data_IF_228741413928
#
_entry.id   IF_228741413928
#
_cell.length_a   1.000
_cell.length_b   1.000
_cell.length_c   1.000
_cell.angle_alpha   90.00
_cell.angle_beta   90.00
_cell.angle_gamma   90.00
#
_symmetry.space_group_name_H-M   'P 1'
#
loop_
_entity.id
_entity.type
_entity.pdbx_description
1 polymer ?
#
# COMPACT_ATOMS: atom_id res chain seq x y z
N UNK A 1 14.52 31.03 -3.38
CA UNK A 1 13.13 30.94 -2.66
C UNK A 1 12.51 30.05 -4.48
N UNK A 2 12.46 28.60 -4.09
CA UNK A 2 12.20 27.43 -5.06
C UNK A 2 11.61 26.90 -4.28
N UNK A 3 10.17 26.60 -4.81
CA UNK A 3 8.84 25.68 -4.51
C UNK A 3 9.25 24.39 -4.61
N UNK A 4 9.60 23.44 -3.27
CA UNK A 4 9.60 21.82 -3.78
C UNK A 4 8.67 22.04 -3.08
N UNK A 5 7.48 20.54 -4.04
CA UNK A 5 5.88 19.83 -3.95
C UNK A 5 6.83 18.75 -2.94
N UNK A 6 7.30 18.45 -1.79
CA UNK A 6 7.63 17.53 -1.05
C UNK A 6 6.80 16.21 -0.62
N UNK A 7 5.43 16.70 -1.11
CA UNK A 7 4.65 15.75 -0.86
C UNK A 7 4.40 14.43 -0.78
N UNK A 8 5.41 13.80 -2.25
CA UNK A 8 4.90 12.71 -2.70
C UNK A 8 5.79 11.69 -2.32
N UNK A 9 6.93 11.57 -1.53
CA UNK A 9 7.88 10.87 -1.07
C UNK A 9 7.22 11.11 0.71
N UNK A 10 6.95 11.60 1.20
CA UNK A 10 6.71 10.95 2.17
C UNK A 10 5.31 10.98 2.46
N UNK A 11 4.57 10.94 1.27
CA UNK A 11 3.02 10.15 1.72
C UNK A 11 2.94 8.62 2.02
N UNK A 12 3.68 7.93 1.20
CA UNK A 12 3.85 6.40 1.35
C UNK A 12 4.46 6.24 2.44
N UNK A 13 5.61 7.08 3.26
CA UNK A 13 6.45 6.45 4.11
C UNK A 13 5.43 7.03 5.44
N UNK A 14 4.41 8.05 5.84
CA UNK A 14 3.66 7.78 6.78
C UNK A 14 2.99 7.15 7.09
N UNK A 15 2.19 6.14 5.60
CA UNK A 15 1.01 5.30 6.21
C UNK A 15 1.64 4.06 6.72
N UNK A 16 2.84 3.53 6.23
CA UNK A 16 3.49 2.48 6.39
C UNK A 16 4.61 2.33 7.80
N UNK A 17 4.83 3.60 8.46
CA UNK A 17 5.94 3.87 9.49
C UNK A 17 4.70 3.79 10.90
N UNK A 18 3.81 4.07 10.48
CA UNK A 18 2.60 4.16 11.75
C UNK A 18 2.40 3.01 12.14
N UNK A 19 2.31 1.96 11.77
CA UNK A 19 2.33 0.53 11.98
C UNK A 19 2.76 -0.34 12.94
N UNK A 20 4.06 0.97 13.23
CA UNK A 20 4.90 0.20 13.98
C UNK A 20 5.07 0.23 15.25
N UNK A 21 5.07 1.75 15.53
CA UNK A 21 4.97 2.55 17.00
C UNK A 21 4.10 2.12 18.33
N UNK A 22 2.86 1.74 17.32
CA UNK A 22 1.67 1.00 18.59
C UNK A 22 1.78 0.29 19.53
N UNK A 23 3.01 -0.81 19.43
CA UNK A 23 3.45 -1.97 20.39
C UNK A 23 4.91 -1.92 21.33
N UNK A 24 4.04 -0.39 22.67
CA UNK A 24 5.09 -0.98 24.10
C UNK A 24 4.97 0.37 24.50
N UNK A 25 4.23 0.57 26.01
CA UNK A 25 4.25 0.89 26.67
C UNK A 25 3.16 0.42 28.01
N UNK A 26 4.61 -0.89 28.76
CA UNK A 26 3.79 -1.81 29.78
C UNK A 26 4.66 -1.68 30.76
N UNK A 27 4.29 -0.86 31.58
CA UNK A 27 4.79 -0.25 32.97
C UNK A 27 5.68 -1.75 33.95
N UNK A 28 6.56 -1.39 34.40
CA UNK A 28 7.38 -2.80 34.96
C UNK A 28 6.67 -2.89 36.65
N UNK A 29 6.11 -3.66 37.08
CA UNK A 29 5.78 -3.84 38.31
C UNK A 29 6.46 -5.60 38.75
N UNK A 30 6.70 -5.41 40.09
CA UNK A 30 7.48 -6.67 40.71
C UNK A 30 6.48 -7.37 41.17
N UNK A 31 6.95 -9.01 41.17
CA UNK A 31 6.44 -10.08 41.23
C UNK A 31 5.72 -9.80 43.05
N UNK A 32 4.96 -10.69 42.82
CA UNK A 32 4.46 -11.90 44.01
C UNK A 32 2.66 -12.55 43.50
N UNK A 33 2.96 -14.19 44.19
CA UNK A 33 2.15 -14.93 43.38
C UNK A 33 0.48 -14.85 43.72
N UNK A 34 -0.04 -16.01 42.46
CA UNK A 34 -1.34 -16.07 42.15
C UNK A 34 -2.47 -16.70 43.97
N UNK A 35 -3.72 -16.47 43.50
CA UNK A 35 -4.40 -17.44 43.04
C UNK A 35 -4.83 -17.31 41.72
N UNK A 36 -4.94 -18.38 41.22
CA UNK A 36 -6.00 -19.08 40.19
C UNK A 36 -7.61 -18.31 40.23
N UNK A 37 -8.06 -17.03 39.43
CA UNK A 37 -9.19 -16.92 38.79
C UNK A 37 -9.47 -17.45 37.56
N UNK A 38 -10.47 -18.17 36.95
CA UNK A 38 -10.88 -18.16 35.53
C UNK A 38 -11.43 -17.06 35.13
N UNK A 39 -10.53 -16.32 34.49
CA UNK A 39 -11.20 -15.10 33.48
C UNK A 39 -11.40 -15.98 31.94
N UNK A 40 -12.65 -16.34 32.12
CA UNK A 40 -13.21 -16.53 31.16
C UNK A 40 -13.30 -15.14 30.21
N UNK A 41 -12.48 -14.87 29.41
CA UNK A 41 -12.39 -14.00 28.08
C UNK A 41 -13.58 -13.90 27.58
N UNK A 42 -14.22 -12.61 27.89
CA UNK A 42 -15.40 -12.45 26.81
C UNK A 42 -14.96 -12.29 25.40
N UNK A 43 -14.70 -13.20 24.84
CA UNK A 43 -14.87 -12.87 23.20
C UNK A 43 -15.52 -11.86 22.78
N UNK A 44 -15.08 -10.68 22.24
CA UNK A 44 -16.28 -9.75 21.56
C UNK A 44 -16.40 -10.51 20.20
N UNK A 45 -18.32 -10.62 19.79
CA UNK A 45 -18.43 -11.20 18.87
C UNK A 45 -18.00 -10.34 17.92
N UNK A 46 -17.52 -11.03 17.16
CA UNK A 46 -16.53 -10.33 15.42
C UNK A 46 -18.34 -9.99 14.94
N UNK A 47 -18.62 -9.00 14.73
CA UNK A 47 -19.76 -8.62 14.05
C UNK A 47 -19.15 -8.19 12.54
N UNK A 48 -19.67 -9.26 11.66
CA UNK A 48 -19.15 -8.84 10.12
C UNK A 48 -20.22 -7.30 9.65
N UNK A 49 -20.46 -6.68 10.59
CA UNK A 49 -20.91 -4.88 10.54
C UNK A 49 -19.56 -4.67 9.51
N UNK A 50 -20.47 -3.41 8.75
CA UNK A 50 -19.17 -2.80 8.05
C UNK A 50 -19.54 -0.66 9.41
N UNK A 51 -18.11 -1.15 9.33
CA UNK A 51 -18.16 0.03 10.73
C UNK A 51 -17.67 1.73 10.75
N UNK A 52 -18.19 2.56 10.14
CA UNK A 52 -17.34 3.69 9.34
C UNK A 52 -15.86 3.81 10.57
N UNK A 53 -14.62 4.35 9.94
CA UNK A 53 -13.26 4.31 10.76
C UNK A 53 -13.12 5.41 10.33
N UNK A 54 -12.24 6.32 11.10
CA UNK A 54 -11.80 7.52 11.10
C UNK A 54 -9.90 7.17 11.38
N UNK A 55 -9.08 7.57 10.57
CA UNK A 55 -7.60 7.65 10.88
C UNK A 55 -7.61 8.53 11.41
N UNK A 56 -6.55 8.22 13.12
CA UNK A 56 -5.99 8.85 14.28
C UNK A 56 -5.12 8.03 15.15
N UNK A 57 -3.85 8.62 14.46
CA UNK A 57 -2.60 8.56 14.99
C UNK A 57 -2.22 9.49 16.30
N UNK A 58 -2.07 8.96 17.77
CA UNK A 58 -1.73 9.29 19.32
C UNK A 58 -0.63 10.24 18.75
N UNK A 59 -0.39 11.61 19.26
CA UNK A 59 0.55 12.28 19.43
C UNK A 59 1.67 11.65 19.92
N UNK A 60 1.66 10.91 20.68
CA UNK A 60 2.96 9.88 21.24
C UNK A 60 3.53 9.45 20.41
N UNK A 61 3.14 9.13 19.14
CA UNK A 61 3.76 8.09 18.09
C UNK A 61 4.55 9.02 17.41
N UNK A 62 3.63 9.89 17.16
CA UNK A 62 4.47 11.52 16.12
C UNK A 62 5.63 11.92 16.67
N UNK A 63 5.33 12.00 18.35
CA UNK A 63 6.11 12.62 19.50
C UNK A 63 7.70 10.94 19.16
N UNK A 64 7.56 10.14 19.22
CA UNK A 64 8.74 9.03 19.19
C UNK A 64 9.02 9.45 17.88
N UNK A 65 8.04 8.82 16.44
CA UNK A 65 9.04 9.00 14.89
C UNK A 65 9.75 10.36 15.19
N UNK A 66 9.86 11.63 15.61
CA UNK A 66 10.41 13.05 15.71
C UNK A 66 11.73 12.55 16.14
N UNK A 67 11.50 11.58 17.53
CA UNK A 67 12.55 11.48 18.26
C UNK A 67 13.67 10.29 17.61
N UNK A 68 13.01 9.50 17.53
CA UNK A 68 13.84 8.53 15.76
C UNK A 68 14.53 9.36 14.97
N UNK A 69 13.97 10.50 14.38
CA UNK A 69 14.74 11.23 13.09
C UNK A 69 15.48 12.31 13.82
N UNK A 70 15.30 12.60 14.77
CA UNK A 70 16.53 13.10 15.26
C UNK A 70 17.33 12.74 15.76
N UNK A 71 17.48 11.34 15.88
CA UNK A 71 18.74 10.53 16.28
C UNK A 71 18.91 9.41 15.62
N UNK A 72 18.59 9.52 14.21
CA UNK A 72 18.96 8.86 13.10
C UNK A 72 20.52 8.78 12.64
N UNK A 73 20.85 7.78 12.66
CA UNK A 73 22.71 7.15 12.53
C UNK A 73 22.46 6.78 10.84
N UNK A 74 23.54 7.33 10.17
CA UNK A 74 23.21 7.12 8.49
C UNK A 74 24.26 6.12 8.44
N UNK A 75 24.17 5.63 7.45
CA UNK A 75 25.43 4.64 6.59
C UNK A 75 26.42 5.86 5.94
N UNK A 76 27.23 5.09 6.17
CA UNK A 76 28.89 6.24 5.20
C UNK A 76 28.16 5.72 3.85
N UNK A 77 28.36 6.15 2.38
CA UNK A 77 28.47 5.73 1.53
C UNK A 77 29.86 6.41 -0.10
N UNK A 78 29.91 5.69 -0.52
CA UNK A 78 31.10 5.73 -1.63
C UNK A 78 31.19 7.29 -2.41
N UNK A 79 32.48 7.87 -2.64
CA UNK A 79 31.84 9.34 -3.21
C UNK A 79 32.01 8.95 -5.15
N UNK A 80 30.68 9.94 -5.41
CA UNK A 80 29.90 9.57 -7.14
C UNK A 80 29.51 8.89 -7.26
N UNK A 81 28.79 7.80 -6.70
CA UNK A 81 27.91 7.04 -6.96
C UNK A 81 26.43 6.86 -7.20
N UNK A 82 26.38 8.32 -6.48
CA UNK A 82 24.47 9.21 -6.65
C UNK A 82 23.61 8.00 -6.24
N UNK A 83 22.74 7.25 -6.96
CA UNK A 83 21.94 5.86 -6.50
C UNK A 83 22.19 4.74 -7.51
N UNK A 84 23.56 4.44 -7.54
CA UNK A 84 23.37 3.08 -8.19
C UNK A 84 23.74 1.58 -7.07
N UNK A 85 23.93 2.34 -6.08
CA UNK A 85 24.38 0.89 -4.36
C UNK A 85 22.84 1.38 -3.78
N UNK A 86 22.02 1.97 -4.38
CA UNK A 86 20.59 2.06 -3.62
C UNK A 86 20.49 3.84 -2.74
N UNK A 87 19.93 4.49 -1.99
CA UNK A 87 19.31 5.47 -1.54
C UNK A 87 20.43 6.43 -1.46
N UNK A 88 20.03 7.67 -2.01
CA UNK A 88 21.38 8.75 -2.37
C UNK A 88 21.66 9.25 -0.63
N UNK A 89 22.49 9.67 0.20
CA UNK A 89 22.98 10.03 1.38
C UNK A 89 22.59 10.98 1.30
N UNK A 90 22.95 12.24 0.65
CA UNK A 90 22.67 13.19 0.60
C UNK A 90 21.12 13.54 0.40
N UNK A 91 20.29 12.90 -0.61
CA UNK A 91 18.75 13.10 -0.62
C UNK A 91 18.07 12.58 0.51
N UNK A 92 18.42 11.27 1.47
CA UNK A 92 18.12 10.84 2.35
C UNK A 92 17.83 11.79 3.88
N UNK A 93 19.05 12.44 3.94
CA UNK A 93 19.30 13.49 4.83
C UNK A 93 18.46 14.57 4.69
N UNK A 94 18.26 14.88 3.48
CA UNK A 94 17.18 16.27 2.96
C UNK A 94 15.47 15.75 3.54
N UNK A 95 15.47 14.25 3.26
CA UNK A 95 14.18 13.94 3.11
C UNK A 95 14.07 13.46 4.68
N UNK A 96 14.62 13.36 5.89
CA UNK A 96 14.48 13.03 6.90
C UNK A 96 14.36 13.97 7.38
N UNK A 97 15.33 15.34 7.23
CA UNK A 97 15.03 16.61 7.62
C UNK A 97 13.79 17.26 7.67
N UNK A 98 13.24 17.13 6.35
CA UNK A 98 11.81 17.78 6.01
C UNK A 98 10.73 16.72 6.50
N UNK A 99 10.57 15.62 6.85
CA UNK A 99 10.15 14.82 7.57
C UNK A 99 9.99 14.89 8.90
N UNK A 100 10.99 15.28 9.70
CA UNK A 100 11.06 15.71 11.20
C UNK A 100 10.86 17.27 11.53
N UNK A 101 10.85 18.03 10.54
CA UNK A 101 10.84 19.43 10.84
C UNK A 101 10.07 20.13 10.01
N UNK A 102 9.00 19.89 9.47
CA UNK A 102 8.23 20.41 8.06
C UNK A 102 6.96 19.60 7.37
N UNK A 103 7.00 18.23 7.62
CA UNK A 103 5.97 17.58 7.07
C UNK A 103 4.89 17.42 8.01
N UNK A 104 3.56 17.74 7.73
CA UNK A 104 2.40 17.71 9.12
C UNK A 104 1.48 16.65 8.89
N UNK A 105 1.76 15.74 9.23
CA UNK A 105 0.94 14.43 9.50
C UNK A 105 -0.42 14.93 9.92
N UNK A 106 -0.80 15.66 10.62
CA UNK A 106 -2.24 16.18 10.94
C UNK A 106 -2.86 16.78 9.30
N UNK A 107 -1.91 17.46 8.76
CA UNK A 107 -2.94 17.72 7.17
C UNK A 107 -3.00 16.77 6.44
N UNK A 108 -2.24 15.48 6.36
CA UNK A 108 -2.43 14.21 5.86
C UNK A 108 -3.34 13.61 6.08
N UNK A 109 -3.49 13.39 7.43
CA UNK A 109 -4.45 12.52 8.26
C UNK A 109 -6.05 13.46 8.30
N UNK A 110 -5.81 14.67 8.00
CA UNK A 110 -7.17 15.54 8.14
C UNK A 110 -7.81 14.97 6.07
N UNK A 111 -6.76 15.04 5.50
CA UNK A 111 -6.72 14.78 3.85
C UNK A 111 -7.65 13.52 3.79
N UNK A 112 -6.73 12.20 4.49
CA UNK A 112 -7.29 11.15 4.27
C UNK A 112 -8.76 10.77 4.83
N UNK A 113 -8.95 11.34 5.90
CA UNK A 113 -9.98 11.45 6.60
C UNK A 113 -11.48 11.99 5.56
N UNK A 114 -10.92 12.76 4.86
CA UNK A 114 -11.66 13.37 3.56
C UNK A 114 -13.03 12.34 2.98
N UNK A 115 -12.28 11.17 2.86
CA UNK A 115 -12.98 9.93 2.39
C UNK A 115 -13.76 8.92 3.08
N UNK A 116 -14.83 8.24 2.53
CA UNK A 116 -15.44 7.26 3.02
C UNK A 116 -14.69 6.20 3.69
N UNK A 117 -14.67 6.22 4.37
CA UNK A 117 -13.73 5.18 5.44
C UNK A 117 -14.60 3.99 6.36
N UNK A 118 -14.11 2.95 6.29
CA UNK A 118 -14.59 1.78 7.06
C UNK A 118 -13.90 0.62 7.73
N UNK A 119 -14.15 -0.11 8.40
CA UNK A 119 -13.55 -1.63 8.82
C UNK A 119 -14.64 -2.71 8.72
N UNK A 120 -14.49 -3.73 8.27
CA UNK A 120 -15.40 -4.73 8.64
C UNK A 120 -14.26 -6.25 9.07
N UNK A 121 -14.49 -7.11 9.67
CA UNK A 121 -14.10 -8.46 10.33
C UNK A 121 -14.61 -9.38 8.93
N UNK A 122 -13.43 -9.79 8.24
CA UNK A 122 -13.28 -10.62 7.64
C UNK A 122 -12.59 -11.65 7.80
N UNK A 123 -13.00 -13.04 7.62
CA UNK A 123 -12.02 -14.29 8.45
C UNK A 123 -11.18 -13.82 9.60
N UNK A 124 -11.46 -13.45 10.25
CA UNK A 124 -10.66 -13.23 11.99
C UNK A 124 -9.90 -11.86 11.90
N UNK A 125 -9.72 -10.95 10.53
CA UNK A 125 -8.98 -9.89 10.08
C UNK A 125 -9.76 -8.76 10.35
N UNK A 126 -9.36 -7.67 10.48
CA UNK A 126 -10.29 -6.21 10.73
C UNK A 126 -9.72 -5.66 9.58
N UNK A 127 -10.80 -5.59 8.16
CA UNK A 127 -10.21 -5.11 7.11
C UNK A 127 -10.69 -3.63 6.63
N UNK A 128 -9.81 -2.60 6.31
CA UNK A 128 -10.07 -1.09 6.43
C UNK A 128 -9.92 -1.41 4.78
N UNK A 129 -10.89 -0.10 4.44
CA UNK A 129 -11.09 0.39 3.04
C UNK A 129 -11.56 1.39 2.99
N UNK A 130 -11.86 2.28 2.13
CA UNK A 130 -12.61 3.38 1.31
C UNK A 130 -13.37 2.84 0.53
N UNK A 131 -14.52 3.36 0.68
CA UNK A 131 -15.64 3.68 -0.14
C UNK A 131 -16.45 4.64 -0.61
N UNK A 132 -15.90 4.97 -1.43
CA UNK A 132 -16.64 6.28 -1.91
C UNK A 132 -17.51 6.27 -3.16
N UNK A 133 -18.66 6.69 -2.56
CA UNK A 133 -19.97 6.69 -3.41
C UNK A 133 -20.30 7.27 -4.26
N UNK A 134 -20.35 7.48 -6.14
CA UNK A 134 -20.51 8.14 -6.91
C UNK A 134 -22.01 8.61 -6.49
N UNK A 135 -21.98 9.76 -6.66
CA UNK A 135 -23.59 10.52 -6.90
C UNK A 135 -24.64 10.36 -8.52
N UNK A 136 -23.47 10.00 -9.16
CA UNK A 136 -24.52 9.72 -10.85
C UNK A 136 -25.08 7.76 -10.19
N UNK A 137 -26.20 7.92 -10.81
CA UNK A 137 -26.90 7.21 -10.90
C UNK A 137 -26.28 6.11 -11.59
N UNK A 138 -26.61 4.84 -11.06
CA UNK A 138 -25.96 3.38 -12.20
C UNK A 138 -24.55 3.79 -11.79
N UNK A 139 -23.83 4.12 -11.78
CA UNK A 139 -22.34 4.61 -11.18
C UNK A 139 -21.47 3.11 -11.59
N UNK A 140 -20.63 2.16 -11.82
CA UNK A 140 -20.08 1.32 -11.76
C UNK A 140 -19.29 0.45 -10.21
N UNK A 141 -19.61 0.02 -9.75
CA UNK A 141 -18.57 -0.72 -8.83
C UNK A 141 -17.33 -1.01 -9.23
N UNK A 142 -16.08 -0.26 -8.87
CA UNK A 142 -14.76 -0.54 -8.87
C UNK A 142 -13.77 -0.76 -7.86
N UNK A 143 -13.33 -1.65 -8.06
CA UNK A 143 -12.25 -2.16 -6.27
C UNK A 143 -10.82 -1.64 -6.93
N UNK A 144 -10.26 -0.99 -6.63
CA UNK A 144 -8.48 -0.74 -6.78
C UNK A 144 -7.39 -1.55 -5.84
N UNK A 145 -7.23 -2.12 -6.08
CA UNK A 145 -5.91 -3.02 -5.57
C UNK A 145 -4.28 -2.19 -5.70
N UNK A 146 -3.58 -1.96 -4.94
CA UNK A 146 -2.47 -1.15 -4.51
C UNK A 146 -1.60 -2.77 -4.42
N UNK A 147 -0.21 -2.19 -4.96
CA UNK A 147 0.78 -3.42 -4.30
C UNK A 147 1.83 -2.84 -3.19
N UNK A 148 3.09 -3.04 -3.48
CA UNK A 148 4.15 -2.59 -2.51
C UNK A 148 4.80 -2.11 -3.02
N UNK A 149 5.88 -0.67 -2.87
CA UNK A 149 5.67 -0.55 -1.79
C UNK A 149 4.54 0.39 -1.18
N UNK A 150 3.47 0.53 -1.63
CA UNK A 150 2.07 1.66 -1.97
C UNK A 150 1.37 1.11 -0.82
N UNK A 151 0.00 2.09 -1.17
CA UNK A 151 -1.23 2.18 -0.19
C UNK A 151 -2.34 2.87 -1.01
N UNK A 152 -3.34 2.41 -0.14
CA UNK A 152 -4.54 2.85 -0.46
C UNK A 152 -4.43 4.54 -0.90
N UNK A 153 -3.06 5.57 -0.40
CA UNK A 153 -2.93 6.90 -0.83
C UNK A 153 -2.36 6.53 -2.62
N UNK A 154 -2.07 5.86 -3.05
CA UNK A 154 -2.03 5.86 -4.15
C UNK A 154 -3.03 6.11 -5.12
N UNK A 155 -4.24 5.93 -4.92
CA UNK A 155 -5.47 6.14 -5.72
C UNK A 155 -6.22 7.45 -5.18
N UNK A 156 -5.18 8.59 -3.96
CA UNK A 156 -6.15 9.71 -4.20
C UNK A 156 -6.43 10.26 -4.82
N UNK A 157 -5.61 10.75 -6.08
CA UNK A 157 -5.30 11.83 -7.04
C UNK A 157 -6.92 10.93 -8.01
N UNK A 158 -7.30 9.63 -8.29
CA UNK A 158 -8.09 9.44 -9.30
C UNK A 158 -9.45 9.16 -8.59
N UNK A 159 -9.71 9.09 -7.23
CA UNK A 159 -11.03 9.50 -6.27
C UNK A 159 -12.16 10.20 -6.69
N UNK A 160 -11.74 11.73 -7.12
CA UNK A 160 -12.93 12.16 -7.76
C UNK A 160 -13.07 12.53 -9.01
N UNK A 161 -12.15 11.95 -10.41
CA UNK A 161 -12.14 12.02 -11.35
C UNK A 161 -12.62 10.73 -11.93
N UNK A 162 -12.69 9.61 -10.75
CA UNK A 162 -13.64 8.14 -11.53
C UNK A 162 -15.06 8.49 -10.90
N UNK A 163 -15.34 9.24 -9.58
CA UNK A 163 -16.54 9.21 -8.45
C UNK A 163 -17.30 10.52 -9.01
N UNK A 164 -16.99 11.50 -10.01
CA UNK A 164 -17.31 12.79 -10.18
C UNK A 164 -16.91 12.61 -11.44
N UNK A 165 -16.95 12.39 -12.85
CA UNK A 165 -16.47 12.40 -13.60
C UNK A 165 -16.34 13.77 -14.80
N UNK A 166 -17.30 14.14 -14.40
CA UNK A 166 -18.57 15.34 -14.80
C UNK A 166 -17.46 16.60 -14.75
N UNK A 167 -17.49 16.77 -13.17
CA UNK A 167 -16.89 17.99 -12.38
C UNK A 167 -15.39 17.69 -12.84
N UNK A 168 -14.78 16.49 -13.69
CA UNK A 168 -13.47 16.53 -13.81
C UNK A 168 -12.89 16.43 -15.21
N UNK A 169 -13.89 16.71 -16.16
CA UNK A 169 -13.99 16.69 -18.02
C UNK A 169 -14.46 16.18 -18.38
N UNK A 170 -15.02 14.34 -17.73
CA UNK A 170 -15.06 13.44 -18.54
C UNK A 170 -16.58 13.20 -18.60
N UNK A 171 -17.15 12.55 -19.16
CA UNK A 171 -18.58 11.99 -19.21
C UNK A 171 -19.00 11.20 -17.67
N UNK A 172 -20.50 11.90 -17.73
CA UNK A 172 -20.92 11.26 -16.60
C UNK A 172 -21.09 9.43 -16.24
N UNK A 173 -21.43 9.46 -17.40
CA UNK A 173 -21.64 7.73 -17.74
C UNK A 173 -20.17 6.69 -17.31
N UNK A 174 -19.43 7.36 -17.22
CA UNK A 174 -17.95 6.56 -17.10
C UNK A 174 -17.81 6.54 -15.66
N UNK A 175 -18.76 7.22 -14.72
CA UNK A 175 -18.17 7.45 -13.27
C UNK A 175 -18.62 5.85 -12.62
N UNK A 176 -17.78 5.93 -11.57
CA UNK A 176 -17.58 4.60 -10.64
C UNK A 176 -17.81 4.63 -9.02
N UNK A 177 -18.58 3.93 -8.32
CA UNK A 177 -18.35 3.72 -6.75
C UNK A 177 -16.83 3.36 -6.72
N UNK A 178 -16.37 3.75 -6.06
CA UNK A 178 -14.94 3.38 -5.75
C UNK A 178 -14.53 2.49 -4.37
N UNK A 179 -13.88 1.50 -4.78
CA UNK A 179 -14.05 0.37 -3.21
C UNK A 179 -12.06 0.28 -3.23
N UNK A 180 -11.36 0.48 -2.41
CA UNK A 180 -10.06 0.62 -1.95
C UNK A 180 -9.35 0.06 -1.00
N UNK A 181 -9.92 -1.08 -0.10
CA UNK A 181 -8.72 -1.30 0.49
C UNK A 181 -7.30 -1.44 0.65
N UNK A 182 -7.18 -1.69 2.30
CA UNK A 182 -5.72 -2.10 2.43
C UNK A 182 -5.86 -3.40 2.89
N UNK A 183 -4.37 -3.52 2.24
CA UNK A 183 -4.56 -4.90 1.58
C UNK A 183 -4.02 -6.03 3.25
N UNK A 184 -4.90 -7.35 3.37
CA UNK A 184 -4.43 -7.68 4.96
C UNK A 184 -2.75 -7.56 5.03
N UNK A 185 -2.33 -7.25 6.26
CA UNK A 185 -0.91 -6.65 6.56
C UNK A 185 -0.33 -5.66 6.62
N UNK A 186 -1.09 -4.48 5.49
CA UNK A 186 -0.79 -2.92 4.83
C UNK A 186 -1.58 -1.86 5.98
N UNK A 187 -1.03 -1.12 5.97
CA UNK A 187 -1.81 -0.33 6.64
C UNK A 187 -2.54 -0.15 7.71
N UNK A 188 -3.50 0.52 7.80
CA UNK A 188 -4.86 0.21 8.24
C UNK A 188 -5.52 -1.31 8.55
N UNK A 189 -5.07 -2.04 7.99
CA UNK A 189 -5.63 -3.56 8.02
C UNK A 189 -5.11 -4.33 8.85
N UNK A 190 -5.73 -5.42 9.46
CA UNK A 190 -4.73 -6.30 10.87
C UNK A 190 -3.87 -7.25 9.70
N UNK A 191 -2.96 -7.51 10.35
CA UNK A 191 -2.19 -8.71 9.60
C UNK A 191 -2.37 -9.65 10.22
N UNK A 192 -1.83 -10.74 9.16
CA UNK A 192 -2.20 -12.09 8.97
C UNK A 192 -1.77 -12.68 10.48
N UNK A 193 -2.68 -13.79 10.88
CA UNK A 193 -1.55 -14.38 12.30
C UNK A 193 -1.30 -16.33 11.43
N UNK A 194 -1.67 -16.20 10.69
CA UNK A 194 -1.30 -17.00 10.27
C UNK A 194 -0.54 -17.66 8.81
N UNK A 195 0.30 -18.74 8.75
CA UNK A 195 1.47 -19.15 7.54
C UNK A 195 0.63 -19.13 5.67
N UNK A 196 0.76 -18.70 4.64
CA UNK A 196 0.12 -18.66 3.76
C UNK A 196 -0.78 -17.63 3.15
N UNK A 197 -0.47 -16.40 3.91
CA UNK A 197 -1.32 -15.30 3.19
C UNK A 197 -1.35 -14.76 1.85
N UNK A 198 -1.64 -16.17 0.83
CA UNK A 198 -0.98 -15.55 -0.14
C UNK A 198 -2.25 -14.47 -1.18
N UNK A 199 -2.03 -13.87 -2.41
CA UNK A 199 -3.05 -13.53 -3.13
C UNK A 199 -4.13 -14.23 -3.51
N UNK A 200 -3.86 -15.57 -3.81
CA UNK A 200 -5.18 -16.34 -3.95
C UNK A 200 -6.06 -16.14 -2.32
N UNK A 201 -5.71 -16.16 -1.30
CA UNK A 201 -6.24 -15.70 -0.43
C UNK A 201 -6.53 -14.54 -0.04
N UNK A 202 -6.09 -13.31 -0.43
CA UNK A 202 -6.42 -12.13 -0.59
C UNK A 202 -7.68 -12.06 -1.30
N UNK A 203 -7.68 -12.52 -2.40
CA UNK A 203 -8.65 -12.45 -3.25
C UNK A 203 -9.93 -13.43 -3.02
N UNK A 204 -10.18 -14.18 -1.58
CA UNK A 204 -11.21 -14.77 -1.38
C UNK A 204 -11.56 -13.44 -0.28
N UNK A 205 -11.11 -12.99 0.57
CA UNK A 205 -11.35 -11.39 1.08
C UNK A 205 -12.04 -10.63 0.64
N UNK A 206 -11.71 -10.18 -0.48
CA UNK A 206 -12.42 -9.15 -1.73
C UNK A 206 -13.60 -9.43 -2.39
N UNK A 207 -13.96 -11.02 -2.45
CA UNK A 207 -15.21 -11.00 -2.87
C UNK A 207 -16.36 -11.10 -1.76
N UNK A 208 -15.75 -11.55 -0.40
CA UNK A 208 -16.39 -11.34 0.59
C UNK A 208 -16.87 -9.87 1.05
N UNK A 209 -15.87 -9.27 0.60
CA UNK A 209 -15.73 -7.91 1.01
C UNK A 209 -17.11 -7.32 -0.26
N UNK A 210 -16.88 -7.33 -2.07
CA UNK A 210 -17.50 -6.70 -2.54
C UNK A 210 -18.74 -7.84 -2.13
N UNK A 211 -19.16 -8.90 -1.95
CA UNK A 211 -20.66 -9.12 -1.96
C UNK A 211 -21.18 -8.59 -0.59
N UNK A 212 -20.85 -8.40 0.69
CA UNK A 212 -20.99 -7.71 1.60
C UNK A 212 -21.62 -6.50 1.47
N UNK A 213 -20.67 -5.37 0.41
CA UNK A 213 -21.44 -4.24 -0.13
C UNK A 213 -22.32 -4.43 -0.88
N UNK A 214 -22.59 -5.41 -1.43
CA UNK A 214 -24.28 -5.40 -2.45
C UNK A 214 -23.91 -5.68 -3.68
N UNK A 215 -22.60 -5.29 -4.24
CA UNK A 215 -21.84 -5.31 -5.06
C UNK A 215 -22.27 -6.93 -6.50
N UNK A 216 -23.30 -7.16 -6.67
CA UNK A 216 -23.63 -8.02 -7.59
C UNK A 216 -22.67 -7.97 -8.85
N UNK A 217 -22.29 -6.88 -9.66
CA UNK A 217 -21.67 -7.01 -10.35
C UNK A 217 -20.38 -5.69 -10.84
N UNK A 218 -19.41 -6.50 -10.71
CA UNK A 218 -18.30 -5.08 -10.01
C UNK A 218 -16.95 -5.12 -11.08
N UNK A 219 -16.48 -4.52 -11.17
CA UNK A 219 -15.20 -4.72 -11.67
C UNK A 219 -13.43 -4.06 -10.76
N UNK A 220 -12.43 -4.87 -11.94
CA UNK A 220 -11.37 -4.62 -10.67
C UNK A 220 -9.99 -4.17 -11.47
N UNK A 221 -9.44 -3.11 -10.67
CA UNK A 221 -7.92 -2.70 -10.64
C UNK A 221 -6.99 -3.34 -10.06
N UNK A 222 -5.56 -3.73 -10.69
CA UNK A 222 -4.54 -3.89 -9.81
C UNK A 222 -3.37 -3.18 -10.48
N UNK A 223 -2.47 -3.16 -9.81
CA UNK A 223 -0.93 -2.75 -10.06
C UNK A 223 0.01 -3.51 -8.60
N UNK A 224 1.01 -3.78 -9.32
CA UNK A 224 2.15 -4.51 -8.66
C UNK A 224 1.23 -5.46 -7.85
N UNK A 225 1.31 -6.22 -6.41
CA UNK A 225 0.79 -7.56 -6.24
C UNK A 225 -0.50 -7.25 -6.52
N UNK A 226 -1.01 -6.25 -6.40
CA UNK A 226 -2.94 -5.90 -6.62
C UNK A 226 -3.07 -6.93 -8.46
N UNK A 227 -2.18 -6.78 -9.19
CA UNK A 227 -2.51 -7.40 -10.44
C UNK A 227 -2.79 -9.20 -9.97
N UNK A 228 -1.80 -9.60 -9.34
CA UNK A 228 -1.54 -11.21 -8.85
C UNK A 228 -3.04 -11.68 -8.09
N UNK A 229 -3.45 -10.53 -6.77
CA UNK A 229 -4.38 -10.49 -6.33
C UNK A 229 -5.84 -10.11 -7.35
N UNK A 230 -5.81 -9.53 -7.93
CA UNK A 230 -7.15 -9.17 -8.82
C UNK A 230 -7.48 -10.21 -10.04
N UNK A 231 -5.90 -11.18 -10.38
CA UNK A 231 -5.94 -11.96 -11.59
C UNK A 231 -6.58 -13.12 -10.97
N UNK A 232 -6.34 -13.99 -9.35
CA UNK A 232 -6.69 -14.51 -8.73
C UNK A 232 -8.77 -14.26 -8.03
N UNK A 233 -8.73 -13.20 -8.21
CA UNK A 233 -10.28 -12.24 -7.91
C UNK A 233 -10.60 -13.05 -9.15
N UNK A 234 -10.71 -12.97 -10.28
CA UNK A 234 -11.31 -13.14 -11.96
C UNK A 234 -11.64 -14.95 -11.69
N UNK A 235 -10.73 -15.44 -11.09
CA UNK A 235 -10.78 -16.58 -11.71
C UNK A 235 -11.27 -17.12 -10.35
N UNK A 236 -11.66 -16.75 -9.00
CA UNK A 236 -12.41 -16.77 -8.25
C UNK A 236 -14.13 -16.66 -7.98
N UNK A 237 -14.32 -15.49 -8.88
CA UNK A 237 -15.82 -15.08 -9.14
C UNK A 237 -16.12 -14.31 -10.35
N UNK A 238 -15.78 -15.23 -11.23
CA UNK A 238 -15.76 -14.89 -12.47
C UNK A 238 -17.66 -14.35 -13.06
N UNK A 239 -18.80 -15.27 -12.13
CA UNK A 239 -19.83 -14.62 -12.14
C UNK A 239 -20.89 -13.13 -11.64
N UNK A 240 -19.40 -12.81 -10.82
CA UNK A 240 -19.86 -11.09 -10.03
C UNK A 240 -18.98 -10.05 -10.89
N UNK A 241 -17.21 -10.51 -11.47
CA UNK A 241 -16.37 -9.72 -12.12
C UNK A 241 -16.75 -9.59 -13.27
N UNK A 242 -16.84 -8.24 -13.71
CA UNK A 242 -17.37 -8.19 -14.79
C UNK A 242 -16.53 -7.58 -16.09
N UNK A 243 -15.07 -7.20 -15.37
CA UNK A 243 -13.81 -6.63 -16.47
C UNK A 243 -12.82 -6.51 -15.38
N UNK A 244 -11.45 -7.26 -15.64
CA UNK A 244 -10.33 -6.95 -14.94
C UNK A 244 -9.00 -5.73 -15.93
N UNK A 245 -8.74 -5.03 -15.17
CA UNK A 245 -7.79 -4.04 -16.02
C UNK A 245 -6.67 -4.44 -14.57
N UNK A 246 -5.67 -4.49 -15.47
CA UNK A 246 -4.25 -4.76 -15.08
C UNK A 246 -3.00 -3.98 -15.54
N UNK A 247 -2.51 -3.07 -14.58
CA UNK A 247 -1.57 -2.36 -14.91
C UNK A 247 -0.21 -2.30 -14.47
N UNK A 248 0.73 -2.07 -15.46
CA UNK A 248 1.48 -3.21 -15.31
C UNK A 248 1.88 -4.67 -16.50
N UNK A 249 3.23 -4.49 -17.00
CA UNK A 249 3.93 -5.70 -17.68
C UNK A 249 3.50 -7.27 -16.98
N UNK A 250 2.58 -8.01 -16.87
CA UNK A 250 2.78 -9.15 -15.98
C UNK A 250 3.95 -10.13 -15.65
N UNK A 251 4.93 -10.16 -17.26
CA UNK A 251 5.61 -10.93 -17.63
C UNK A 251 6.74 -11.76 -17.27
N UNK A 252 6.76 -10.71 -15.69
CA UNK A 252 7.67 -11.63 -14.93
C UNK A 252 6.89 -12.43 -13.39
N UNK A 253 5.36 -12.11 -13.46
CA UNK A 253 4.55 -12.79 -12.30
C UNK A 253 3.89 -13.46 -12.64
N UNK A 254 3.22 -13.17 -14.17
CA UNK A 254 2.67 -14.71 -14.72
C UNK A 254 3.67 -15.39 -15.54
N UNK A 255 4.01 -16.74 -15.19
CA UNK A 255 4.84 -17.57 -15.96
C UNK A 255 4.90 -17.38 -17.63
N UNK A 256 5.95 -18.02 -18.13
CA UNK A 256 6.80 -17.70 -19.58
C UNK A 256 4.94 -17.73 -20.56
N UNK A 257 4.32 -17.23 -21.33
CA UNK A 257 3.53 -17.40 -22.01
C UNK A 257 3.16 -18.19 -22.60
N UNK A 258 2.24 -19.33 -22.63
CA UNK A 258 1.82 -20.68 -23.57
C UNK A 258 2.93 -20.86 -24.96
N UNK A 259 3.24 -21.44 -25.36
CA UNK A 259 4.56 -21.70 -26.70
C UNK A 259 3.18 -21.37 -27.75
N UNK A 260 3.50 -20.27 -28.58
CA UNK A 260 3.22 -19.72 -29.27
C UNK A 260 2.45 -20.76 -30.56
N UNK A 261 1.21 -20.92 -30.89
CA UNK A 261 1.13 -21.69 -32.38
C UNK A 261 1.64 -21.23 -33.51
N UNK A 262 1.97 -22.80 -33.63
CA UNK A 262 2.96 -22.67 -35.03
C UNK A 262 2.37 -21.60 -36.30
N UNK A 263 2.59 -20.98 -36.77
CA UNK A 263 2.28 -20.13 -37.88
C UNK A 263 1.64 -19.10 -37.56
N UNK A 264 1.11 -18.42 -36.33
CA UNK A 264 1.27 -17.00 -36.27
C UNK A 264 1.90 -16.41 -36.69
N UNK A 265 1.71 -14.64 -37.33
CA UNK A 265 2.62 -13.71 -37.47
C UNK A 265 3.21 -13.15 -36.20
N UNK A 266 4.46 -13.13 -36.77
CA UNK A 266 5.29 -12.31 -35.90
C UNK A 266 4.45 -10.86 -34.66
N UNK A 267 4.59 -11.07 -33.56
CA UNK A 267 3.86 -9.49 -32.79
C UNK A 267 4.48 -8.58 -33.33
N UNK A 268 3.83 -7.00 -33.66
CA UNK A 268 4.02 -6.23 -33.91
C UNK A 268 5.64 -5.79 -32.87
N UNK A 269 6.80 -5.50 -33.00
CA UNK A 269 7.35 -4.68 -32.02
C UNK A 269 7.13 -4.38 -31.06
N UNK A 270 7.53 -4.22 -29.69
CA UNK A 270 7.13 -3.03 -28.55
C UNK A 270 6.92 -1.75 -28.92
N UNK A 271 6.34 -1.33 -28.68
CA UNK A 271 6.86 0.39 -28.21
C UNK A 271 8.62 0.20 -27.54
N UNK A 272 9.38 1.21 -28.23
CA UNK A 272 10.59 1.70 -27.13
C UNK A 272 10.32 1.47 -25.53
N UNK A 273 11.01 0.37 -25.41
CA UNK A 273 10.44 0.89 -23.79
C UNK A 273 10.96 1.81 -23.22
N UNK A 274 11.20 2.92 -22.38
CA UNK A 274 11.77 3.94 -21.83
C UNK A 274 12.86 3.52 -20.95
N UNK A 275 14.08 3.89 -20.94
CA UNK A 275 15.27 2.99 -20.85
C UNK A 275 15.26 2.81 -18.89
N UNK A 276 15.35 1.50 -18.96
CA UNK A 276 15.09 0.74 -17.56
C UNK A 276 16.47 1.39 -17.02
N UNK A 277 16.53 1.89 -16.00
CA UNK A 277 17.83 2.44 -15.77
C UNK A 277 18.32 0.67 -14.81
N UNK A 278 19.64 0.39 -16.07
CA UNK A 278 19.77 -0.71 -14.88
C UNK A 278 19.68 -1.96 -15.53
N UNK A 279 19.80 -3.31 -15.16
CA UNK A 279 19.62 -4.63 -15.28
C UNK A 279 18.23 -5.00 -14.11
N UNK A 280 17.37 -5.77 -14.34
CA UNK A 280 15.96 -6.09 -14.11
C UNK A 280 16.60 -6.87 -12.64
N UNK A 281 17.74 -7.58 -12.89
CA UNK A 281 18.50 -8.44 -11.80
C UNK A 281 18.98 -7.69 -10.74
N UNK A 282 19.28 -6.06 -10.73
CA UNK A 282 19.94 -5.27 -9.82
C UNK A 282 18.79 -4.98 -8.95
N UNK A 283 17.05 -4.99 -9.60
CA UNK A 283 16.34 -4.38 -8.20
C UNK A 283 15.28 -5.46 -7.64
N UNK A 284 15.79 -6.63 -7.91
CA UNK A 284 15.42 -7.84 -6.88
C UNK A 284 15.88 -8.13 -5.42
N UNK A 285 17.07 -7.78 -5.25
CA UNK A 285 17.70 -8.06 -3.43
C UNK A 285 16.26 -7.87 -2.65
N UNK A 286 15.09 -6.86 -2.48
CA UNK A 286 14.57 -6.50 -2.03
C UNK A 286 13.49 -7.92 -1.61
N UNK A 287 12.55 -8.06 -2.92
CA UNK A 287 12.08 -9.50 -2.71
C UNK A 287 13.02 -10.70 -2.59
N UNK A 288 14.11 -10.89 -2.57
CA UNK A 288 14.51 -12.42 -2.23
C UNK A 288 14.56 -12.12 -0.41
N UNK A 289 14.99 -11.46 -0.03
CA UNK A 289 14.74 -10.79 1.27
C UNK A 289 13.51 -10.77 1.93
N UNK A 290 12.60 -10.27 1.45
CA UNK A 290 11.13 -10.13 2.05
C UNK A 290 10.53 -11.55 1.77
N UNK A 291 10.79 -12.47 0.34
CA UNK A 291 10.07 -13.82 0.16
C UNK A 291 10.56 -15.04 1.38
N UNK A 292 12.52 -14.80 1.88
CA UNK A 292 13.03 -15.76 2.89
C UNK A 292 13.11 -15.21 3.59
N UNK A 293 13.12 -14.58 4.32
CA UNK A 293 13.62 -13.74 5.89
C UNK A 293 12.68 -12.49 6.10
N UNK A 294 11.05 -12.36 5.37
CA UNK A 294 10.78 -11.55 6.28
C UNK A 294 10.66 -10.81 7.57
N UNK A 295 10.76 -11.41 8.68
CA UNK A 295 10.50 -11.21 9.92
C UNK A 295 12.10 -10.62 10.37
N UNK A 296 13.61 -11.12 9.84
CA UNK A 296 14.43 -10.09 9.75
C UNK A 296 14.32 -9.46 9.67
N UNK A 297 14.14 -8.77 8.32
CA UNK A 297 14.04 -7.47 8.18
C UNK A 297 13.12 -6.55 8.58
N UNK A 298 11.89 -6.97 8.94
CA UNK A 298 10.63 -6.70 9.83
C UNK A 298 11.23 -6.00 10.74
N UNK A 299 12.57 -6.72 11.55
CA UNK A 299 12.77 -5.79 12.85
C UNK A 299 13.63 -4.18 12.82
N UNK A 300 14.18 -4.50 11.74
CA UNK A 300 15.18 -3.54 11.40
C UNK A 300 14.09 -1.98 10.59
N UNK A 301 13.61 -2.52 9.79
CA UNK A 301 12.58 -1.59 8.99
C UNK A 301 11.32 -1.30 10.00
N UNK A 302 11.05 -1.82 11.01
CA UNK A 302 10.38 -1.77 12.66
C UNK A 302 11.08 -0.68 13.50
N UNK A 303 12.29 -1.04 13.57
CA UNK A 303 12.39 0.15 14.43
C UNK A 303 12.93 1.15 14.09
N UNK A 304 13.73 1.14 12.74
CA UNK A 304 14.37 2.53 12.03
C UNK A 304 13.25 3.30 10.93
N UNK A 305 12.95 4.33 11.50
CA UNK A 305 12.17 5.00 10.59
C UNK A 305 13.14 5.71 9.70
N UNK A 306 14.15 5.93 9.78
CA UNK A 306 15.27 6.09 8.45
C UNK A 306 15.76 5.03 7.79
N UNK A 307 15.55 4.30 8.29
CA UNK A 307 15.68 2.56 7.70
C UNK A 307 14.72 2.37 6.62
N UNK A 308 13.20 2.38 7.40
CA UNK A 308 12.32 1.92 6.02
C UNK A 308 12.05 2.97 5.53
N UNK A 309 12.48 4.72 5.76
CA UNK A 309 12.28 5.79 4.61
C UNK A 309 13.80 5.33 3.13
N UNK A 310 14.74 4.82 3.73
CA UNK A 310 15.32 4.36 2.60
C UNK A 310 14.93 3.46 1.87
N UNK A 311 14.62 2.43 2.68
CA UNK A 311 14.13 0.81 1.91
C UNK A 311 12.89 1.50 0.84
N UNK A 312 11.81 2.15 0.94
CA UNK A 312 10.85 2.97 0.18
C UNK A 312 11.51 3.41 -0.70
N UNK A 313 11.98 4.95 -0.57
CA UNK A 313 12.47 5.68 -1.27
C UNK A 313 13.29 5.27 -2.60
N UNK A 314 14.39 4.50 -2.34
CA UNK A 314 14.91 3.86 -3.37
C UNK A 314 13.96 2.74 -4.00
N UNK A 315 12.74 2.37 -4.44
CA UNK A 315 11.95 1.71 -4.98
C UNK A 315 11.15 2.77 -5.53
N UNK A 316 10.44 4.32 -5.28
CA UNK A 316 10.29 5.47 -6.03
C UNK A 316 10.77 6.07 -6.59
N UNK A 317 12.38 6.03 -6.71
CA UNK A 317 13.14 6.92 -7.32
C UNK A 317 13.15 5.44 -8.60
N UNK A 318 13.34 4.49 -8.44
CA UNK A 318 13.78 3.25 -9.04
C UNK A 318 12.42 3.26 -10.35
N UNK A 319 11.28 3.26 -10.08
CA UNK A 319 9.75 2.49 -10.37
C UNK A 319 9.29 3.68 -11.00
N UNK A 320 9.49 4.81 -10.58
CA UNK A 320 9.15 6.29 -11.43
C UNK A 320 9.29 6.97 -12.57
N UNK A 321 8.27 7.93 -13.09
CA UNK A 321 8.65 8.14 -14.18
C UNK A 321 9.31 9.97 -13.93
N UNK A 322 10.59 9.86 -14.15
CA UNK A 322 11.61 11.43 -13.39
C UNK A 322 13.06 11.44 -14.34
N UNK A 323 12.80 12.68 -14.59
CA UNK A 323 14.27 13.21 -15.31
C UNK A 323 15.75 13.04 -14.69
N UNK A 324 15.37 12.57 -13.50
CA UNK A 324 16.95 12.11 -12.35
C UNK A 324 15.87 12.66 -10.97
N UNK A 325 14.81 13.97 -11.19
CA UNK A 325 14.36 14.68 -10.13
C UNK A 325 13.39 13.74 -9.49
N UNK A 326 12.99 13.44 -8.31
CA UNK A 326 12.13 12.71 -7.91
C UNK A 326 11.06 13.64 -7.18
N UNK A 327 11.05 14.60 -7.14
CA UNK A 327 10.16 15.62 -6.90
C UNK A 327 9.12 16.23 -7.61
N UNK A 328 9.53 15.72 -8.93
CA UNK A 328 8.40 15.83 -9.62
C UNK A 328 7.69 15.00 -10.30
N UNK A 329 7.43 13.83 -9.48
CA UNK A 329 6.41 12.92 -9.39
C UNK A 329 5.45 13.29 -8.59
#
# INVERSE_FOLDING_TARGET
>A
MSRINRRVAVLGLAVIGLSVVGARVGRTQSASESPRTTARGKAAASTDAIVPFKIHVADSVLGDLKQRLARARFADELPEVGWDYGTNLAYLKELVTYWRDRYDWRAQERRLNQYDQFKTNIDGLDIHFIHQRSKVPNAKPLLLLNGWPSSIEEYSKVIGPLTDPAAHGGRATDAFHVVIPSMPGYGFSDKPRERGYNPERMAGVWVKLMARLGYARYLTHGSDWGIAVATHLALKDPAHLAALHLAGCPGGLIGQPPSRPAGAPPPPPPPPLPPTPGPVSANLGYQEIQTTKPQTLGHGLSDSPLGLASWIIDKWQSWTDHDGDLEKV
#
